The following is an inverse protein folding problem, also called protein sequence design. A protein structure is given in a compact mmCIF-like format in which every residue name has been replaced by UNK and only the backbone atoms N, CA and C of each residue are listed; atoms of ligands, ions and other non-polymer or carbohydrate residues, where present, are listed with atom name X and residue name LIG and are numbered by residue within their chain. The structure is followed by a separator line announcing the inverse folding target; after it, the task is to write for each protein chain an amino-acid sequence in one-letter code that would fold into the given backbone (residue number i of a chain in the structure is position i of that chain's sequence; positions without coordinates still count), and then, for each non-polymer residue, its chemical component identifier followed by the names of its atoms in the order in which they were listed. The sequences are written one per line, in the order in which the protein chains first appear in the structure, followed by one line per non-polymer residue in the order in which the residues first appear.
data_IF_835152952478
#
_entry.id   IF_835152952478
#
_cell.length_a   1.000
_cell.length_b   1.000
_cell.length_c   1.000
_cell.angle_alpha   90.00
_cell.angle_beta   90.00
_cell.angle_gamma   90.00
#
_symmetry.space_group_name_H-M   'P 1'
#
loop_
_entity.id
_entity.type
_entity.pdbx_description
1 polymer ?
#
# COMPACT_ATOMS: atom_id res chain seq x y z
N UNK A 1 -27.90 -4.97 -25.96
CA UNK A 1 -28.09 -6.11 -25.06
C UNK A 1 -26.90 -5.88 -24.11
N UNK A 2 -27.48 -5.34 -22.95
CA UNK A 2 -26.95 -4.78 -21.92
C UNK A 2 -26.35 -5.52 -20.49
N UNK A 3 -24.77 -5.84 -20.67
CA UNK A 3 -24.68 -7.23 -19.40
C UNK A 3 -25.06 -6.55 -17.80
N UNK A 4 -25.07 -7.70 -17.54
CA UNK A 4 -25.87 -7.52 -16.02
C UNK A 4 -24.21 -6.75 -15.10
N UNK A 5 -25.13 -5.86 -14.23
CA UNK A 5 -24.69 -5.10 -13.40
C UNK A 5 -24.38 -5.55 -12.16
N UNK A 6 -22.75 -5.47 -12.41
CA UNK A 6 -22.16 -6.20 -10.88
C UNK A 6 -22.87 -5.60 -9.49
N UNK A 7 -23.47 -5.89 -8.76
CA UNK A 7 -24.45 -5.74 -7.91
C UNK A 7 -23.31 -5.73 -7.20
N UNK A 8 -22.88 -4.79 -5.86
CA UNK A 8 -22.13 -4.76 -4.44
C UNK A 8 -23.01 -5.66 -3.76
N UNK A 9 -22.34 -6.63 -3.62
CA UNK A 9 -22.80 -7.19 -1.84
C UNK A 9 -22.32 -6.60 -1.15
N UNK A 10 -23.02 -5.43 -0.64
CA UNK A 10 -23.19 -5.28 0.80
C UNK A 10 -23.21 -6.22 1.66
N UNK A 11 -22.79 -6.40 2.39
CA UNK A 11 -22.78 -7.16 3.65
C UNK A 11 -23.69 -7.35 4.24
N UNK A 12 -24.53 -8.68 4.14
CA UNK A 12 -25.82 -8.59 5.04
C UNK A 12 -25.18 -8.57 6.47
N UNK A 13 -26.93 -7.51 6.84
CA UNK A 13 -26.61 -7.38 8.65
C UNK A 13 -26.78 -8.39 9.07
N UNK A 14 -25.82 -8.87 9.51
CA UNK A 14 -25.94 -10.31 10.33
C UNK A 14 -24.30 -11.52 10.42
N UNK A 15 -23.69 -11.05 10.16
CA UNK A 15 -22.11 -11.40 10.18
C UNK A 15 -21.75 -11.04 11.14
N UNK A 16 -22.00 -11.41 12.46
CA UNK A 16 -21.33 -11.18 13.86
C UNK A 16 -20.16 -11.58 13.66
N UNK A 17 -19.67 -12.47 13.57
CA UNK A 17 -17.98 -12.80 13.34
C UNK A 17 -17.26 -11.67 13.46
N UNK A 18 -16.14 -11.60 14.69
CA UNK A 18 -15.03 -11.09 14.87
C UNK A 18 -14.01 -10.99 13.46
N UNK A 19 -13.56 -9.77 13.03
CA UNK A 19 -12.87 -9.80 11.67
C UNK A 19 -11.59 -9.06 12.37
N UNK A 20 -10.42 -9.52 12.35
CA UNK A 20 -9.10 -8.89 12.83
C UNK A 20 -7.97 -8.46 11.84
N UNK A 21 -7.96 -7.55 11.32
CA UNK A 21 -7.17 -7.15 9.97
C UNK A 21 -6.13 -6.20 9.74
N UNK A 22 -4.79 -6.25 9.66
CA UNK A 22 -4.01 -4.49 9.76
C UNK A 22 -3.77 -4.27 8.04
N UNK A 23 -3.53 -3.04 8.22
CA UNK A 23 -2.47 -2.38 7.26
C UNK A 23 -0.95 -2.53 7.60
N UNK A 24 -0.26 -2.91 6.76
CA UNK A 24 1.27 -3.50 7.01
C UNK A 24 1.69 -2.28 6.02
N UNK A 25 3.25 -1.66 6.79
CA UNK A 25 3.69 -0.81 5.98
C UNK A 25 5.15 -0.53 6.81
N UNK A 26 6.27 -0.37 5.74
CA UNK A 26 7.68 0.02 5.87
C UNK A 26 7.74 1.56 5.93
N UNK A 27 8.57 1.95 6.70
CA UNK A 27 9.24 3.62 6.91
C UNK A 27 10.43 3.17 7.26
N UNK A 28 11.35 3.39 6.61
CA UNK A 28 12.41 3.84 7.01
C UNK A 28 12.63 5.17 7.66
N UNK A 29 14.27 4.95 8.48
CA UNK A 29 14.09 5.51 9.66
C UNK A 29 15.37 6.98 9.30
N UNK A 30 15.56 6.82 8.27
CA UNK A 30 16.17 7.89 7.88
C UNK A 30 15.63 8.97 6.73
N UNK A 31 14.28 8.90 6.46
CA UNK A 31 13.74 9.39 5.64
C UNK A 31 12.58 10.43 5.64
N UNK A 32 12.81 11.75 6.79
CA UNK A 32 11.81 12.62 7.33
C UNK A 32 10.61 12.69 6.68
N UNK A 33 10.44 13.38 5.21
CA UNK A 33 9.13 13.15 4.09
C UNK A 33 8.49 11.72 4.13
N UNK A 34 8.62 10.72 4.87
CA UNK A 34 7.44 9.67 5.47
C UNK A 34 6.92 9.76 6.36
N UNK A 35 7.22 11.07 7.32
CA UNK A 35 6.71 10.96 8.46
C UNK A 35 5.38 12.21 7.85
N UNK A 36 5.96 12.68 6.97
CA UNK A 36 4.38 13.13 6.69
C UNK A 36 3.79 12.13 5.90
N UNK A 37 4.15 11.44 5.38
CA UNK A 37 2.86 10.47 4.53
C UNK A 37 2.37 9.53 5.29
N UNK A 38 2.75 9.17 6.25
CA UNK A 38 2.26 8.62 7.50
C UNK A 38 1.43 9.53 8.83
N UNK A 39 1.41 10.76 8.45
CA UNK A 39 0.97 11.04 9.23
C UNK A 39 -1.27 11.55 8.59
N UNK A 40 -0.87 11.50 7.40
CA UNK A 40 -1.57 11.05 6.05
C UNK A 40 -2.61 10.35 6.19
N UNK A 41 -1.75 9.24 6.48
CA UNK A 41 -2.49 7.52 5.94
C UNK A 41 -3.01 7.14 7.63
N UNK A 42 -2.28 7.70 8.78
CA UNK A 42 -2.97 7.58 10.17
C UNK A 42 -3.98 8.19 10.38
N UNK A 43 -3.93 9.79 9.85
CA UNK A 43 -5.29 10.70 10.09
C UNK A 43 -6.50 9.54 9.30
N UNK A 44 -6.30 9.25 7.69
CA UNK A 44 -7.47 8.42 7.05
C UNK A 44 -7.30 7.32 7.89
N UNK A 45 -6.72 6.53 8.44
CA UNK A 45 -7.27 5.20 8.90
C UNK A 45 -8.17 5.69 10.18
N UNK A 46 -7.72 6.63 10.96
CA UNK A 46 -8.83 7.41 12.15
C UNK A 46 -10.68 7.65 11.22
N UNK A 47 -10.30 8.03 10.05
CA UNK A 47 -11.51 8.71 9.87
C UNK A 47 -12.06 7.11 9.54
N UNK A 48 -11.78 6.28 8.42
CA UNK A 48 -12.10 4.74 8.20
C UNK A 48 -12.98 4.39 9.40
N UNK A 49 -12.02 4.62 10.57
CA UNK A 49 -12.59 3.61 11.91
C UNK A 49 -14.25 4.27 12.18
N UNK A 50 -14.56 5.38 11.93
CA UNK A 50 -15.92 6.27 12.14
C UNK A 50 -17.05 4.97 12.08
N UNK A 51 -16.78 4.55 10.63
CA UNK A 51 -17.27 3.37 9.79
C UNK A 51 -17.24 2.23 10.04
N UNK A 52 -16.42 1.84 10.94
CA UNK A 52 -16.42 0.34 11.51
C UNK A 52 -16.91 -0.70 11.80
N UNK A 53 -17.36 -1.27 11.41
CA UNK A 53 -18.19 -2.29 12.35
C UNK A 53 -17.66 -2.89 13.87
N UNK A 54 -18.26 -2.71 15.00
CA UNK A 54 -18.20 -2.85 16.54
C UNK A 54 -17.16 -3.97 16.46
N UNK A 55 -17.71 -5.36 15.03
CA UNK A 55 -16.71 -6.61 15.65
C UNK A 55 -15.79 -7.12 14.66
N UNK A 56 -15.15 -5.83 13.94
CA UNK A 56 -14.58 -5.36 13.30
C UNK A 56 -12.93 -4.70 13.65
N UNK A 57 -11.48 -5.00 13.69
CA UNK A 57 -10.31 -4.36 13.88
C UNK A 57 -9.89 -4.05 12.58
N UNK A 58 -8.89 -3.07 12.61
CA UNK A 58 -8.16 -2.42 11.49
C UNK A 58 -7.05 -1.94 12.40
N UNK A 59 -6.29 -2.66 12.66
CA UNK A 59 -4.66 -2.22 13.38
C UNK A 59 -3.33 -1.23 12.32
N UNK A 60 -2.68 -0.65 12.33
CA UNK A 60 -1.42 -0.16 11.79
C UNK A 60 -0.36 -1.28 12.23
N UNK A 61 0.35 -2.35 11.55
CA UNK A 61 1.76 -2.14 11.72
C UNK A 61 2.58 -1.45 10.80
N UNK A 62 3.74 -1.49 11.48
CA UNK A 62 4.84 -0.36 10.94
C UNK A 62 5.64 -0.90 11.32
N UNK A 63 6.46 -1.06 10.33
CA UNK A 63 8.03 -1.89 10.66
C UNK A 63 9.23 -0.77 10.18
N UNK A 64 10.66 -0.06 10.62
CA UNK A 64 11.27 0.15 10.42
C UNK A 64 12.93 -0.40 10.60
N UNK A 65 13.87 -0.12 10.48
CA UNK A 65 15.11 -0.25 10.12
C UNK A 65 15.81 0.68 11.67
N UNK A 66 15.10 1.28 11.79
CA UNK A 66 15.10 2.27 13.21
C UNK A 66 14.18 2.71 14.26
N UNK A 67 14.71 3.49 15.14
CA UNK A 67 13.79 4.42 15.87
C UNK A 67 13.00 5.33 14.89
N UNK A 68 11.70 5.54 15.53
CA UNK A 68 10.69 6.62 14.87
C UNK A 68 9.96 7.01 16.28
N UNK A 69 10.42 7.82 16.73
CA UNK A 69 9.67 8.78 18.02
C UNK A 69 8.54 9.77 17.33
N UNK A 70 8.26 10.38 16.04
CA UNK A 70 7.05 10.63 15.66
C UNK A 70 6.22 9.69 15.54
N UNK A 71 6.13 8.37 15.44
CA UNK A 71 5.11 7.51 15.61
C UNK A 71 4.81 7.09 16.53
N UNK A 72 5.50 7.51 17.80
CA UNK A 72 5.76 6.74 19.15
C UNK A 72 5.01 8.86 19.62
N UNK A 73 4.89 9.46 19.07
CA UNK A 73 3.95 10.57 19.45
C UNK A 73 2.72 10.33 18.66
N UNK A 74 2.77 9.72 17.64
CA UNK A 74 1.39 9.56 17.07
C UNK A 74 0.32 8.60 17.71
N UNK A 75 0.90 7.65 19.18
CA UNK A 75 0.55 6.40 19.93
C UNK A 75 0.76 5.18 19.32
N UNK A 76 1.68 5.09 18.11
CA UNK A 76 2.21 3.67 17.55
C UNK A 76 3.25 3.69 19.00
N UNK A 77 3.35 2.22 18.82
CA UNK A 77 4.02 0.95 20.09
C UNK A 77 5.00 0.30 19.72
N UNK A 78 6.02 -0.33 20.42
CA UNK A 78 6.83 -1.05 20.42
C UNK A 78 6.32 -2.26 21.23
N UNK A 79 5.43 -2.06 22.15
CA UNK A 79 5.27 -2.92 23.23
C UNK A 79 3.81 -3.19 23.59
N UNK A 80 2.67 -2.63 22.71
CA UNK A 80 1.36 -2.38 22.56
C UNK A 80 0.93 -3.28 21.53
N UNK A 81 1.27 -4.60 21.66
CA UNK A 81 1.22 -5.79 20.94
C UNK A 81 -0.27 -6.46 21.08
N UNK A 82 -0.82 -6.42 19.89
CA UNK A 82 -2.58 -7.52 19.74
C UNK A 82 -2.14 -8.66 20.92
N UNK A 83 -2.99 -8.76 21.84
CA UNK A 83 -2.58 -10.24 22.38
C UNK A 83 -4.32 -10.88 22.30
N UNK A 84 -5.67 -10.05 22.05
CA UNK A 84 -6.89 -10.46 21.22
C UNK A 84 -7.89 -9.69 20.94
N UNK A 85 -8.52 -10.52 20.34
CA UNK A 85 -9.51 -10.27 19.01
C UNK A 85 -10.53 -8.77 18.97
N UNK A 86 -10.71 -8.55 20.55
CA UNK A 86 -11.68 -7.62 21.12
C UNK A 86 -10.52 -6.31 21.17
N UNK A 87 -9.52 -6.48 21.43
CA UNK A 87 -8.69 -4.99 22.14
C UNK A 87 -8.89 -4.16 21.02
N UNK A 88 -9.50 -2.78 21.24
CA UNK A 88 -9.06 -1.78 20.25
C UNK A 88 -8.44 -1.59 19.06
N UNK A 89 -8.37 -1.06 17.96
CA UNK A 89 -7.64 -0.65 16.75
C UNK A 89 -6.57 -0.81 17.40
N UNK A 90 -5.00 -0.51 17.05
CA UNK A 90 -3.89 -0.27 17.92
C UNK A 90 -3.14 0.05 16.51
N UNK A 91 -2.07 0.98 16.53
CA UNK A 91 -0.92 1.32 16.07
C UNK A 91 0.58 0.56 16.45
N UNK A 92 1.06 -0.57 15.67
CA UNK A 92 1.96 -0.87 16.39
C UNK A 92 3.41 -0.63 15.52
N UNK A 93 4.44 -0.72 16.09
CA UNK A 93 5.85 -0.35 15.81
C UNK A 93 6.60 -1.64 16.12
N UNK A 94 7.21 -2.10 14.80
CA UNK A 94 8.32 -2.68 14.92
C UNK A 94 9.63 -2.10 14.86
N UNK A 95 10.98 -1.88 15.34
CA UNK A 95 11.65 -1.01 14.93
C UNK A 95 13.37 -1.49 14.56
N UNK A 96 13.38 -3.42 15.10
CA UNK A 96 14.56 -4.11 14.86
C UNK A 96 14.50 -4.40 13.69
N UNK A 97 13.35 -4.16 12.60
CA UNK A 97 14.00 -4.58 11.09
C UNK A 97 15.05 -4.42 10.45
N UNK A 98 15.41 -5.67 9.58
CA UNK A 98 16.85 -5.13 8.96
C UNK A 98 15.96 -5.43 7.67
N UNK A 99 16.40 -4.43 6.91
CA UNK A 99 16.50 -3.92 5.68
C UNK A 99 17.18 -5.12 4.76
N UNK A 100 16.45 -5.42 3.66
CA UNK A 100 17.19 -6.36 2.35
C UNK A 100 17.67 -5.39 1.30
N UNK A 101 17.47 -4.17 1.37
CA UNK A 101 18.72 -3.53 1.05
C UNK A 101 20.10 -3.40 1.01
N UNK A 102 21.10 -4.04 -0.02
CA UNK A 102 22.49 -3.97 0.02
C UNK A 102 23.19 -3.81 -0.93
N UNK A 103 24.89 -3.84 -1.06
CA UNK A 103 25.39 -3.81 -2.25
C UNK A 103 24.74 -4.40 -3.36
N UNK A 104 24.65 -5.82 -3.14
CA UNK A 104 24.25 -6.87 -4.12
C UNK A 104 22.57 -6.55 -4.78
N UNK A 105 21.81 -5.97 -3.80
CA UNK A 105 20.71 -5.67 -4.02
C UNK A 105 20.21 -3.90 -3.63
N UNK A 106 20.55 -3.22 -4.66
CA UNK A 106 20.62 -1.40 -4.11
C UNK A 106 19.30 -1.13 -4.27
N UNK A 107 17.85 -1.87 -3.71
CA UNK A 107 16.19 -1.52 -4.43
C UNK A 107 15.79 -1.29 -3.21
N UNK A 108 15.56 0.04 -2.63
CA UNK A 108 15.08 0.68 -1.56
C UNK A 108 13.82 -0.03 -1.39
N UNK A 109 12.43 0.16 -2.61
CA UNK A 109 11.50 -0.21 -2.52
C UNK A 109 11.28 -1.89 -2.22
N UNK A 110 12.20 -2.59 -1.99
CA UNK A 110 11.94 -3.99 -1.62
C UNK A 110 11.76 -4.23 0.30
N UNK A 111 12.08 -3.67 0.60
CA UNK A 111 11.29 -3.67 1.91
C UNK A 111 9.90 -3.65 2.49
N UNK A 112 9.39 -2.69 1.71
CA UNK A 112 7.83 -2.60 2.12
C UNK A 112 6.97 -3.98 1.57
N UNK A 113 7.89 -4.76 0.90
CA UNK A 113 7.17 -6.05 0.78
C UNK A 113 7.59 -6.78 1.71
N UNK A 114 8.52 -6.83 1.82
CA UNK A 114 9.83 -7.88 2.53
C UNK A 114 9.29 -8.15 3.98
N UNK A 115 9.07 -7.42 4.47
CA UNK A 115 8.23 -6.72 5.61
C UNK A 115 6.89 -7.64 5.87
N UNK A 116 6.07 -7.80 4.87
CA UNK A 116 5.46 -8.68 5.09
C UNK A 116 5.53 -10.38 4.63
N UNK A 117 6.74 -10.61 4.29
CA UNK A 117 7.46 -11.59 3.79
C UNK A 117 8.14 -12.29 5.13
N UNK A 118 8.34 -12.00 6.49
CA UNK A 118 9.28 -12.05 6.99
C UNK A 118 8.70 -13.55 7.91
N UNK A 119 9.74 -14.12 8.27
CA UNK A 119 9.55 -15.38 9.16
C UNK A 119 9.19 -14.51 10.36
N UNK A 120 8.02 -15.07 11.40
CA UNK A 120 8.12 -14.41 12.64
C UNK A 120 6.32 -14.95 13.28
N UNK A 121 5.88 -14.65 13.71
CA UNK A 121 4.48 -14.40 14.43
C UNK A 121 3.78 -13.19 14.54
N UNK A 122 4.19 -12.16 14.41
CA UNK A 122 3.62 -10.71 14.53
C UNK A 122 2.45 -10.19 14.02
N UNK A 123 2.36 -10.96 12.91
CA UNK A 123 1.19 -11.06 11.63
C UNK A 123 0.16 -11.95 11.79
N UNK A 124 0.54 -12.83 12.80
CA UNK A 124 -0.61 -14.60 12.96
C UNK A 124 -2.08 -13.70 14.15
N UNK A 125 -2.10 -12.68 14.88
CA UNK A 125 -3.10 -12.04 14.97
C UNK A 125 -4.24 -11.73 13.93
N UNK A 126 -3.65 -11.64 12.85
CA UNK A 126 -4.46 -11.14 11.90
C UNK A 126 -5.09 -12.24 10.63
N UNK A 127 -6.96 -11.73 10.55
CA UNK A 127 -6.92 -12.71 9.55
C UNK A 127 -6.72 -12.49 8.49
N UNK A 128 -6.43 -11.04 8.46
CA UNK A 128 -6.47 -10.72 7.04
C UNK A 128 -5.46 -9.25 6.92
N UNK A 129 -4.45 -9.00 6.07
CA UNK A 129 -3.57 -7.57 5.76
C UNK A 129 -4.09 -7.11 4.81
N UNK A 130 -3.51 -5.60 4.44
CA UNK A 130 -3.55 -5.17 3.79
C UNK A 130 -2.00 -4.68 3.24
N UNK A 131 -1.38 -5.06 2.32
CA UNK A 131 0.32 -4.28 2.01
C UNK A 131 0.02 -3.25 1.08
N UNK A 132 0.39 -2.20 1.61
CA UNK A 132 0.15 -1.02 1.07
C UNK A 132 1.75 0.24 1.21
N UNK A 133 1.96 0.95 0.42
CA UNK A 133 2.88 1.76 0.15
C UNK A 133 2.68 2.69 1.20
N UNK A 134 3.29 4.19 1.91
CA UNK A 134 2.95 4.88 2.86
C UNK A 134 2.36 6.21 1.93
N UNK A 135 2.76 6.49 0.81
CA UNK A 135 2.08 7.18 0.08
C UNK A 135 0.50 7.09 -0.56
N UNK A 136 -0.40 6.75 0.49
CA UNK A 136 -1.75 6.54 0.04
C UNK A 136 -2.40 6.45 1.23
N UNK A 137 -4.02 6.62 1.28
CA UNK A 137 -4.97 6.74 2.39
C UNK A 137 -6.13 5.68 2.40
N UNK A 138 -6.75 5.07 3.71
CA UNK A 138 -7.63 4.49 3.43
C UNK A 138 -8.91 5.42 3.48
N UNK A 139 -9.80 4.88 2.79
CA UNK A 139 -11.15 5.61 2.72
C UNK A 139 -12.15 5.43 3.77
N UNK A 140 -13.35 6.01 3.45
CA UNK A 140 -14.72 5.12 4.96
C UNK A 140 -15.02 3.51 3.75
N UNK A 141 -14.82 3.71 2.66
CA UNK A 141 -15.44 2.58 2.11
C UNK A 141 -14.34 1.18 2.39
N UNK A 142 -13.12 1.47 2.73
CA UNK A 142 -12.16 0.41 3.76
C UNK A 142 -13.04 -0.17 4.53
N UNK A 143 -13.61 0.63 5.67
CA UNK A 143 -14.29 0.28 6.91
C UNK A 143 -15.50 -0.81 7.12
N UNK A 144 -16.08 -1.37 5.98
CA UNK A 144 -16.50 -2.42 5.67
C UNK A 144 -15.97 -3.02 4.11
N UNK A 145 -15.34 -3.23 3.37
CA UNK A 145 -14.77 -3.72 2.27
C UNK A 145 -14.01 -4.99 2.48
N UNK A 146 -14.53 -6.00 2.71
CA UNK A 146 -14.06 -7.14 2.26
C UNK A 146 -14.32 -8.16 1.67
N UNK A 147 -13.61 -8.50 0.11
CA UNK A 147 -13.33 -9.19 -1.08
C UNK A 147 -13.78 -10.69 -0.67
N UNK A 148 -14.30 -11.59 -1.02
CA UNK A 148 -14.08 -12.85 -1.07
C UNK A 148 -13.13 -13.63 -1.03
N UNK A 149 -11.76 -12.68 -1.77
CA UNK A 149 -10.39 -13.34 -2.55
C UNK A 149 -9.61 -11.90 -2.26
N UNK A 150 -8.22 -13.07 -2.42
CA UNK A 150 -7.36 -11.72 -2.18
C UNK A 150 -7.61 -10.93 -3.73
N UNK A 151 -6.93 -9.55 -3.13
CA UNK A 151 -8.17 -8.66 -3.95
C UNK A 151 -6.12 -7.74 -3.97
N UNK A 152 -6.14 -7.53 -5.77
CA UNK A 152 -4.44 -6.51 -5.96
C UNK A 152 -5.12 -5.34 -6.62
N UNK A 153 -4.40 -3.79 -6.32
CA UNK A 153 -4.44 -2.88 -7.04
C UNK A 153 -3.52 -2.94 -8.45
N UNK A 154 -3.57 -2.06 -9.33
CA UNK A 154 -2.57 -1.43 -10.76
C UNK A 154 -1.81 -1.15 -10.39
N UNK A 155 -0.40 -1.48 -11.04
CA UNK A 155 0.94 -0.92 -11.47
C UNK A 155 1.44 -0.23 -12.45
N UNK A 156 0.21 0.00 -13.47
CA UNK A 156 0.51 0.69 -14.73
C UNK A 156 2.08 0.66 -15.04
N UNK A 157 2.42 -0.66 -15.17
CA UNK A 157 3.77 -0.81 -16.02
C UNK A 157 3.76 -1.51 -17.26
N UNK A 158 2.88 -2.62 -17.10
CA UNK A 158 2.93 -2.96 -18.70
C UNK A 158 1.91 -2.37 -19.68
N UNK A 159 2.03 -1.96 -20.89
CA UNK A 159 0.98 -0.92 -22.01
C UNK A 159 1.33 -1.77 -23.29
N UNK A 160 -0.15 -1.57 -24.04
CA UNK A 160 0.24 -1.98 -25.28
C UNK A 160 1.29 -1.16 -26.26
N UNK A 161 1.84 -2.21 -27.27
CA UNK A 161 3.19 -1.83 -27.97
C UNK A 161 4.47 -1.47 -26.97
N UNK A 162 4.52 -1.92 -26.27
CA UNK A 162 5.72 -1.28 -25.00
C UNK A 162 6.04 -3.00 -24.82
N UNK A 163 7.46 -3.32 -24.69
CA UNK A 163 8.33 -4.61 -24.51
C UNK A 163 8.06 -5.44 -22.89
N UNK A 164 7.80 -4.73 -22.22
CA UNK A 164 7.87 -5.27 -20.56
C UNK A 164 6.69 -6.48 -20.24
N UNK A 165 5.53 -6.21 -20.97
CA UNK A 165 5.10 -7.79 -20.85
C UNK A 165 5.42 -9.07 -21.76
N UNK A 166 6.40 -9.03 -22.70
CA UNK A 166 6.71 -9.53 -23.17
C UNK A 166 8.41 -10.31 -22.47
N UNK A 167 8.83 -9.75 -21.96
CA UNK A 167 10.24 -9.62 -21.10
C UNK A 167 9.73 -10.37 -19.95
N UNK A 168 8.20 -10.09 -19.35
CA UNK A 168 7.89 -10.79 -18.17
C UNK A 168 7.57 -12.50 -18.30
N UNK A 169 6.52 -12.34 -19.62
CA UNK A 169 6.43 -13.41 -19.49
C UNK A 169 7.82 -14.70 -20.40
N UNK A 170 8.69 -14.16 -20.93
CA UNK A 170 9.73 -14.90 -20.88
C UNK A 170 10.39 -15.13 -19.85
N UNK A 171 10.84 -14.56 -18.77
CA UNK A 171 11.24 -15.05 -17.33
C UNK A 171 10.44 -15.58 -16.82
N UNK A 172 9.08 -15.50 -16.59
CA UNK A 172 7.68 -16.21 -16.09
C UNK A 172 8.31 -18.52 -16.67
N UNK A 173 8.41 -17.95 -17.65
CA UNK A 173 8.56 -19.13 -18.59
C UNK A 173 10.10 -19.56 -18.12
N UNK A 174 11.09 -18.91 -18.06
CA UNK A 174 12.31 -19.53 -17.59
C UNK A 174 12.70 -19.89 -16.60
N UNK A 175 11.69 -19.19 -15.61
CA UNK A 175 12.09 -19.29 -14.01
C UNK A 175 10.71 -20.54 -13.79
N UNK A 176 10.30 -21.32 -15.04
CA UNK A 176 9.05 -22.34 -14.19
C UNK A 176 7.34 -22.15 -13.39
N UNK A 177 7.76 -20.75 -13.89
CA UNK A 177 6.60 -19.97 -12.94
C UNK A 177 5.10 -20.31 -13.97
N UNK A 178 3.90 -19.93 -13.09
CA UNK A 178 2.81 -20.14 -13.10
C UNK A 178 2.57 -18.96 -14.33
N UNK A 179 1.74 -19.04 -15.33
CA UNK A 179 1.56 -18.36 -16.25
C UNK A 179 0.84 -17.05 -15.99
N UNK A 180 0.64 -16.09 -16.90
CA UNK A 180 -0.17 -14.54 -15.76
C UNK A 180 -1.76 -15.03 -16.26
N UNK A 181 -2.39 -15.14 -14.92
CA UNK A 181 -3.71 -15.03 -14.76
C UNK A 181 -4.26 -13.53 -14.53
N UNK A 182 -3.47 -12.74 -13.65
CA UNK A 182 -3.49 -11.18 -13.40
C UNK A 182 -1.70 -10.32 -14.19
N UNK A 183 -2.73 -9.59 -14.94
CA UNK A 183 -1.88 -8.61 -15.10
C UNK A 183 -1.72 -7.23 -14.57
N UNK A 184 -0.20 -6.56 -15.04
CA UNK A 184 -0.55 -5.28 -13.88
C UNK A 184 -1.16 -5.09 -12.62
N UNK A 185 0.00 -6.30 -11.27
CA UNK A 185 -0.46 -6.38 -10.29
C UNK A 185 0.61 -4.88 -9.69
N UNK A 186 -0.80 -4.22 -9.01
CA UNK A 186 0.00 -3.28 -8.11
C UNK A 186 0.70 -3.62 -7.18
N UNK A 187 1.31 -2.34 -6.39
CA UNK A 187 2.07 -2.35 -5.31
C UNK A 187 0.86 -2.72 -3.69
N UNK A 188 -0.32 -2.33 -3.68
CA UNK A 188 -1.13 -2.84 -3.07
C UNK A 188 -2.02 -4.00 -3.42
N UNK A 189 -1.84 -4.70 -1.80
CA UNK A 189 -2.09 -6.44 -1.93
C UNK A 189 -3.28 -6.62 -0.53
N UNK A 190 -4.32 -7.27 -0.61
CA UNK A 190 -5.36 -7.27 0.79
C UNK A 190 -5.59 -8.93 0.04
N UNK A 191 -5.93 -9.39 1.86
CA UNK A 191 -6.01 -10.53 1.43
C UNK A 191 -5.77 -11.28 2.90
N UNK A 192 -5.95 -12.89 3.05
CA UNK A 192 -5.36 -13.90 3.87
C UNK A 192 -4.28 -13.69 4.22
N UNK A 193 -4.20 -13.72 5.76
CA UNK A 193 -2.81 -12.91 5.84
C UNK A 193 -1.37 -13.96 5.37
N UNK A 194 -1.72 -15.05 6.15
CA UNK A 194 -1.07 -16.17 5.74
C UNK A 194 -1.10 -16.52 3.68
N UNK A 195 -1.60 -16.66 2.56
CA UNK A 195 -1.50 -16.30 1.53
C UNK A 195 -0.59 -15.30 1.02
N UNK A 196 -1.06 -14.06 1.70
CA UNK A 196 0.33 -12.48 1.78
C UNK A 196 1.41 -12.44 1.50
N UNK A 197 1.67 -13.15 3.04
CA UNK A 197 3.24 -13.85 3.91
C UNK A 197 3.87 -14.38 2.44
N UNK A 198 3.09 -16.02 2.12
CA UNK A 198 4.15 -16.54 1.20
C UNK A 198 4.07 -16.05 -0.26
N UNK A 199 3.25 -14.97 -0.63
CA UNK A 199 3.06 -14.16 -1.63
C UNK A 199 4.40 -13.42 -1.87
N UNK A 200 4.55 -12.57 -0.94
CA UNK A 200 5.08 -11.03 -0.46
C UNK A 200 6.93 -12.03 -0.49
N UNK A 201 7.13 -12.89 0.66
CA UNK A 201 8.12 -14.10 0.43
C UNK A 201 8.79 -14.30 -0.78
N UNK A 202 7.83 -14.50 -1.77
CA UNK A 202 8.18 -15.27 -2.82
C UNK A 202 8.59 -13.99 -3.86
N UNK A 203 7.71 -12.85 -3.65
CA UNK A 203 8.18 -11.60 -4.54
C UNK A 203 9.32 -11.19 -4.36
N UNK A 204 10.27 -10.65 -2.93
CA UNK A 204 10.74 -10.28 -2.70
C UNK A 204 12.07 -11.14 -3.52
N UNK A 205 12.24 -12.50 -3.28
CA UNK A 205 13.34 -13.70 -3.42
C UNK A 205 13.41 -13.19 -5.43
N UNK A 206 11.80 -13.01 -6.29
CA UNK A 206 11.84 -12.78 -7.54
C UNK A 206 12.58 -11.74 -7.75
N UNK A 207 12.52 -10.40 -6.73
CA UNK A 207 13.05 -9.07 -6.80
C UNK A 207 14.31 -9.48 -6.99
N UNK A 208 14.88 -10.26 -5.83
CA UNK A 208 16.30 -10.16 -6.24
C UNK A 208 17.17 -11.52 -7.54
N UNK A 209 16.53 -12.12 -7.80
CA UNK A 209 16.86 -12.89 -8.89
C UNK A 209 16.62 -11.74 -10.21
N UNK A 210 15.58 -10.65 -10.14
CA UNK A 210 15.27 -9.81 -11.43
C UNK A 210 16.16 -9.51 -11.43
N UNK A 211 16.63 -8.17 -10.19
CA UNK A 211 17.86 -7.45 -10.06
C UNK A 211 19.42 -7.84 -10.74
N UNK A 212 19.36 -9.54 -10.14
CA UNK A 212 21.01 -9.66 -10.53
C UNK A 212 20.80 -10.11 -11.57
N UNK A 213 19.85 -10.82 -12.72
CA UNK A 213 19.98 -11.47 -14.20
C UNK A 213 19.06 -10.89 -15.26
N UNK A 214 18.68 -10.04 -14.83
CA UNK A 214 17.16 -9.56 -15.86
C UNK A 214 17.22 -7.98 -16.04
N UNK A 215 18.75 -7.30 -15.46
CA UNK A 215 18.80 -5.89 -15.61
C UNK A 215 20.25 -5.80 -16.30
N UNK A 216 20.52 -4.78 -17.36
CA UNK A 216 22.07 -4.76 -17.50
C UNK A 216 22.71 -3.74 -16.63
N UNK A 217 23.90 -4.24 -16.55
CA UNK A 217 25.03 -2.77 -15.93
C UNK A 217 24.51 -1.34 -16.17
N UNK A 218 24.01 -1.19 -17.41
CA UNK A 218 23.72 0.06 -17.67
C UNK A 218 21.96 0.29 -17.28
N UNK A 219 21.33 -0.33 -17.49
CA UNK A 219 19.53 -0.28 -17.05
C UNK A 219 19.89 0.14 -15.26
N UNK A 220 20.73 -0.56 -14.77
CA UNK A 220 21.09 -0.56 -13.12
C UNK A 220 21.82 0.77 -13.35
N UNK A 221 22.20 1.61 -14.60
CA UNK A 221 23.44 2.32 -14.04
C UNK A 221 22.33 3.92 -13.66
N UNK A 222 22.74 4.80 -12.60
CA UNK A 222 22.30 6.08 -12.28
C UNK A 222 21.58 6.78 -13.23
N UNK A 223 23.00 6.95 -14.32
CA UNK A 223 22.72 7.75 -15.80
C UNK A 223 21.80 7.44 -16.62
N UNK A 224 21.39 6.26 -16.44
CA UNK A 224 20.07 5.79 -17.61
C UNK A 224 19.18 6.05 -16.92
N UNK A 225 18.44 6.66 -15.68
CA UNK A 225 17.39 7.56 -14.53
C UNK A 225 16.27 6.29 -15.19
N UNK A 226 15.59 7.51 -16.01
CA UNK A 226 14.51 7.27 -16.07
C UNK A 226 13.90 6.55 -17.69
N UNK A 227 14.76 6.42 -18.59
CA UNK A 227 15.27 5.90 -19.89
C UNK A 227 14.63 4.43 -20.15
N UNK A 228 14.55 3.31 -19.44
CA UNK A 228 13.60 2.44 -19.31
C UNK A 228 12.16 2.90 -19.12
N UNK A 229 11.92 3.52 -18.73
CA UNK A 229 10.38 4.00 -19.04
C UNK A 229 9.69 4.03 -20.05
N UNK A 230 8.36 3.67 -20.70
CA UNK A 230 7.85 2.60 -19.95
C UNK A 230 7.87 1.19 -20.31
N UNK A 231 9.14 1.10 -21.04
CA UNK A 231 9.43 -0.15 -21.42
C UNK A 231 10.48 -0.96 -20.29
N UNK A 232 11.16 -1.40 -19.94
CA UNK A 232 12.19 -2.31 -18.84
C UNK A 232 12.37 -1.75 -18.06
N UNK A 233 12.10 -1.13 -16.78
CA UNK A 233 12.44 0.28 -15.74
C UNK A 233 12.81 -0.02 -14.46
N UNK A 234 14.22 -0.07 -13.61
CA UNK A 234 14.58 -0.91 -12.66
C UNK A 234 13.95 -0.15 -11.40
N UNK A 235 12.94 0.77 -11.62
CA UNK A 235 12.66 1.83 -10.61
C UNK A 235 11.19 0.90 -10.10
N UNK A 236 10.75 -0.13 -10.90
CA UNK A 236 9.31 -0.84 -10.92
C UNK A 236 10.00 -2.41 -10.66
N UNK A 237 10.64 -2.69 -10.28
CA UNK A 237 11.25 -4.35 -9.81
C UNK A 237 10.25 -5.04 -8.45
N UNK A 238 10.16 -4.21 -7.85
CA UNK A 238 8.93 -5.03 -6.61
C UNK A 238 7.62 -4.74 -7.47
N UNK A 239 7.39 -4.40 -8.53
CA UNK A 239 5.87 -4.59 -9.04
C UNK A 239 5.90 -5.65 -10.47
N UNK A 240 7.35 -5.67 -10.39
CA UNK A 240 7.45 -6.97 -11.52
C UNK A 240 7.82 -8.20 -10.70
N UNK A 241 8.35 -8.36 -8.95
CA UNK A 241 8.52 -9.21 -8.38
C UNK A 241 6.81 -9.78 -7.88
N UNK A 242 6.20 -8.59 -7.73
CA UNK A 242 4.84 -9.07 -6.83
C UNK A 242 4.47 -10.03 -8.54
N UNK A 243 4.01 -9.22 -9.66
CA UNK A 243 3.49 -10.09 -10.84
C UNK A 243 3.18 -11.72 -10.82
N UNK A 244 5.09 -11.87 -11.29
CA UNK A 244 5.63 -12.84 -11.22
C UNK A 244 5.07 -14.06 -10.09
N UNK A 245 5.52 -13.07 -8.64
CA UNK A 245 5.02 -14.29 -7.22
C UNK A 245 3.50 -14.62 -7.11
N UNK A 246 2.68 -13.26 -7.24
CA UNK A 246 1.52 -13.46 -7.25
C UNK A 246 0.45 -14.58 -7.97
N UNK A 247 0.58 -14.63 -9.70
CA UNK A 247 0.27 -15.72 -10.08
C UNK A 247 0.77 -16.99 -9.79
N UNK A 248 1.58 -16.88 -9.38
CA UNK A 248 2.33 -18.36 -8.93
C UNK A 248 2.13 -18.93 -7.50
N UNK A 249 1.80 -17.79 -6.27
CA UNK A 249 1.53 -18.35 -5.45
C UNK A 249 -0.11 -18.69 -4.96
N UNK A 250 -0.54 -18.15 -5.92
CA UNK A 250 -2.38 -17.80 -6.25
C UNK A 250 -2.58 -18.69 -7.23
N UNK A 251 -2.33 -19.59 -7.98
CA UNK A 251 -2.31 -20.74 -8.94
C UNK A 251 -3.59 -21.79 -8.85
N UNK A 252 -3.94 -21.95 -6.97
CA UNK A 252 -4.61 -22.86 -6.68
C UNK A 252 -5.92 -22.50 -5.88
N UNK A 253 -5.68 -20.91 -5.78
CA UNK A 253 -6.93 -20.14 -5.55
C UNK A 253 -7.33 -18.80 -6.03
N UNK A 254 -8.65 -18.50 -5.67
CA UNK A 254 -8.87 -17.22 -6.49
C UNK A 254 -8.24 -15.93 -5.86
N UNK A 255 -7.80 -15.30 -7.30
CA UNK A 255 -7.19 -13.90 -6.67
C UNK A 255 -7.58 -12.61 -7.95
N UNK A 256 -7.76 -11.86 -7.88
CA UNK A 256 -8.46 -10.67 -8.56
C UNK A 256 -8.00 -9.13 -8.53
N UNK A 257 -7.48 -8.87 -9.58
CA UNK A 257 -7.54 -7.76 -9.69
C UNK A 257 -8.28 -6.61 -9.67
N UNK A 258 -8.66 -5.69 -8.65
CA UNK A 258 -9.57 -4.37 -8.26
C UNK A 258 -8.98 -3.33 -8.37
N UNK A 259 -9.22 -2.01 -9.23
CA UNK A 259 -8.84 -1.05 -9.71
C UNK A 259 -9.78 -0.19 -9.51
N UNK A 260 -10.79 -0.18 -8.88
CA UNK A 260 -11.92 0.56 -8.71
C UNK A 260 -11.85 0.37 -6.85
N UNK A 261 -11.50 -0.40 -6.54
CA UNK A 261 -10.87 -0.03 -5.06
C UNK A 261 -10.13 -0.51 -4.42
N UNK A 262 -8.71 -0.58 -4.98
CA UNK A 262 -7.68 -0.25 -4.51
C UNK A 262 -6.59 0.11 -5.92
N UNK A 263 -5.55 1.24 -5.29
CA UNK A 263 -4.32 1.94 -6.28
C UNK A 263 -5.26 3.38 -6.39
N UNK A 264 -6.59 3.45 -5.99
CA UNK A 264 -7.43 4.60 -6.81
C UNK A 264 -6.91 6.15 -6.74
N UNK A 265 -7.34 6.51 -7.87
CA UNK A 265 -6.16 8.32 -7.93
C UNK A 265 -6.65 8.90 -6.67
N UNK A 266 -5.88 9.61 -6.27
CA UNK A 266 -5.90 10.63 -5.09
C UNK A 266 -6.75 11.66 -5.92
N UNK A 267 -6.24 12.03 -7.64
CA UNK A 267 -7.08 13.14 -8.23
C UNK A 267 -8.26 12.72 -8.37
N UNK A 268 -8.88 12.16 -8.32
CA UNK A 268 -10.40 11.56 -8.88
C UNK A 268 -11.45 12.85 -8.07
N UNK A 269 -12.51 13.07 -8.85
CA UNK A 269 -13.66 13.72 -8.20
C UNK A 269 -14.83 12.85 -7.92
N UNK A 270 -14.83 11.19 -7.84
CA UNK A 270 -15.35 10.46 -7.06
C UNK A 270 -15.57 10.40 -5.56
N UNK A 271 -16.68 10.14 -5.59
CA UNK A 271 -16.86 9.78 -3.81
C UNK A 271 -15.99 9.20 -3.01
N UNK A 272 -15.40 9.23 -2.09
CA UNK A 272 -14.13 8.47 -1.18
C UNK A 272 -15.09 7.07 -0.44
N UNK A 273 -16.63 7.26 -0.32
CA UNK A 273 -17.43 5.95 0.08
C UNK A 273 -17.10 5.02 -1.38
N UNK A 274 -16.85 4.72 -2.22
CA UNK A 274 -16.61 4.33 -3.61
C UNK A 274 -15.18 3.27 -3.53
N UNK A 275 -14.59 4.02 -2.86
CA UNK A 275 -12.87 3.36 -3.26
C UNK A 275 -12.14 3.14 -2.33
N UNK A 276 -12.10 1.70 -1.70
CA UNK A 276 -11.81 1.44 -0.30
C UNK A 276 -10.20 2.18 0.02
N UNK A 277 -9.40 2.15 -1.04
CA UNK A 277 -8.22 2.68 -1.13
C UNK A 277 -7.05 3.71 -1.78
N UNK A 278 -6.32 4.57 -1.28
CA UNK A 278 -6.51 6.10 -2.70
C UNK A 278 -4.91 5.80 -2.49
N UNK A 279 -4.07 5.76 -3.92
CA UNK A 279 -2.73 6.04 -3.70
C UNK A 279 -2.39 7.67 -4.69
N UNK A 280 -1.43 7.80 -4.03
CA UNK A 280 -0.71 9.17 -4.41
C UNK A 280 0.58 8.99 -6.19
N UNK A 281 -0.38 9.07 -6.88
CA UNK A 281 0.30 8.33 -8.46
C UNK A 281 1.12 10.15 -8.68
N UNK A 282 2.46 9.50 -9.80
CA UNK A 282 3.30 10.47 -10.15
C UNK A 282 2.78 11.54 -10.89
N UNK A 283 1.85 12.10 -10.32
CA UNK A 283 1.09 13.24 -11.06
C UNK A 283 1.25 14.74 -10.13
N UNK A 284 0.76 15.99 -10.52
CA UNK A 284 0.86 17.16 -9.93
C UNK A 284 -1.02 17.62 -9.89
N UNK A 285 -1.97 16.47 -9.87
CA UNK A 285 -3.30 16.93 -10.36
C UNK A 285 -4.31 17.22 -8.87
N UNK A 286 -4.14 18.42 -8.64
CA UNK A 286 -5.04 18.90 -7.29
C UNK A 286 -4.34 18.30 -5.90
N UNK A 287 -4.27 17.16 -5.42
CA UNK A 287 -3.69 16.79 -4.18
C UNK A 287 -2.35 15.63 -5.03
N UNK A 288 -0.96 16.00 -4.52
CA UNK A 288 -0.09 15.69 -4.84
C UNK A 288 0.92 16.05 -3.94
N UNK A 289 1.68 14.56 -4.07
CA UNK A 289 2.88 14.33 -2.88
C UNK A 289 4.00 15.48 -3.16
N UNK A 290 4.31 15.50 -4.15
CA UNK A 290 5.54 16.44 -4.44
C UNK A 290 5.50 17.61 -3.71
N UNK A 291 3.76 18.75 -4.12
CA UNK A 291 3.28 19.53 -4.08
C UNK A 291 3.23 19.63 -2.83
N UNK A 292 2.66 18.79 -1.95
CA UNK A 292 2.27 18.77 -0.64
C UNK A 292 3.68 19.08 -0.06
N UNK A 293 5.01 17.90 -0.10
CA UNK A 293 6.44 18.04 0.54
C UNK A 293 7.17 19.68 0.37
N UNK A 294 6.58 20.18 -0.96
CA UNK A 294 6.95 21.51 -1.26
C UNK A 294 6.56 22.84 -0.54
N UNK A 295 5.63 22.49 -0.01
CA UNK A 295 4.68 23.20 0.63
C UNK A 295 3.91 24.34 0.10
N UNK A 296 3.21 23.59 -1.44
CA UNK A 296 2.13 24.41 -2.40
C UNK A 296 1.02 24.62 -1.49
N UNK A 297 0.45 23.55 -0.60
CA UNK A 297 -0.92 23.82 0.11
C UNK A 297 -0.80 24.72 1.14
N UNK A 298 0.13 25.28 1.37
CA UNK A 298 -0.04 26.59 2.62
C UNK A 298 -0.68 27.45 3.22
N UNK A 299 -0.98 27.35 1.81
CA UNK A 299 -2.48 28.93 1.90
C UNK A 299 -3.75 28.11 1.20
N UNK A 300 -3.68 27.06 1.46
CA UNK A 300 -5.09 25.53 1.27
C UNK A 300 -5.99 26.46 2.62
N UNK A 301 -7.58 26.57 1.94
CA UNK A 301 -8.50 26.77 3.46
C UNK A 301 -9.36 25.23 3.48
N UNK A 302 -8.77 24.91 4.47
CA UNK A 302 -9.22 23.65 4.94
C UNK A 302 -10.50 23.69 4.96
N UNK A 303 -11.23 24.75 5.00
CA UNK A 303 -12.88 24.83 5.47
C UNK A 303 -13.79 24.60 4.29
N UNK A 304 -12.90 24.90 3.64
CA UNK A 304 -13.79 24.99 2.20
C UNK A 304 -13.69 23.15 1.20
N UNK A 305 -12.82 22.82 1.53
CA UNK A 305 -13.10 21.49 1.24
C UNK A 305 -13.37 20.66 1.38
N UNK A 306 -14.58 19.44 0.70
CA UNK A 306 -15.46 18.91 0.91
C UNK A 306 -14.86 17.63 0.54
N UNK A 307 -14.47 16.82 1.65
CA UNK A 307 -14.02 15.14 1.79
C UNK A 307 -14.81 14.36 1.82
N UNK A 308 -16.07 14.70 2.52
CA UNK A 308 -17.16 13.60 1.86
C UNK A 308 -17.78 13.29 0.72
N UNK A 309 -17.57 14.55 -0.36
CA UNK A 309 -18.22 14.48 -1.29
C UNK A 309 -16.99 14.22 -2.55
N UNK A 310 -16.04 14.31 -2.61
CA UNK A 310 -14.59 13.89 -3.67
C UNK A 310 -13.24 13.53 -3.33
N UNK A 311 -12.62 12.62 -3.67
CA UNK A 311 -11.32 12.30 -3.28
C UNK A 311 -10.37 13.40 -3.65
N UNK A 312 -10.71 14.09 -4.54
CA UNK A 312 -9.53 14.88 -4.37
C UNK A 312 -9.72 16.03 -2.82
N UNK A 313 -10.32 16.36 -2.58
CA UNK A 313 -10.76 17.02 -1.52
C UNK A 313 -10.33 15.94 0.29
N UNK A 314 -10.99 15.02 -0.27
CA UNK A 314 -10.92 13.95 1.19
C UNK A 314 -9.12 13.88 0.92
N UNK A 315 -8.12 13.55 -0.13
CA UNK A 315 -6.98 13.31 -0.01
C UNK A 315 -6.01 14.70 0.62
N UNK A 316 -6.38 15.67 0.07
CA UNK A 316 -6.37 17.06 0.71
C UNK A 316 -6.24 17.61 2.03
N UNK A 317 -7.59 17.09 2.66
CA UNK A 317 -7.88 17.42 3.99
C UNK A 317 -7.31 16.34 4.88
N UNK A 318 -7.09 15.04 4.41
CA UNK A 318 -6.49 14.52 5.19
C UNK A 318 -4.95 14.62 5.42
N UNK A 319 -4.34 15.18 4.74
CA UNK A 319 -2.51 14.94 4.36
C UNK A 319 -2.90 16.78 4.94
N UNK A 320 -3.80 17.80 4.98
CA UNK A 320 -3.24 19.38 5.80
C UNK A 320 -3.81 19.17 7.42
N UNK A 321 -5.03 18.48 7.70
CA UNK A 321 -5.10 18.30 9.09
C UNK A 321 -4.42 17.14 10.07
N UNK A 322 -3.42 16.42 9.13
CA UNK A 322 -2.82 15.43 9.91
C UNK A 322 -1.12 16.58 10.14
N UNK A 323 -1.58 17.65 9.86
CA UNK A 323 0.15 18.60 10.46
C UNK A 323 0.41 18.86 12.02
N UNK A 324 1.40 18.93 12.60
CA UNK A 324 1.43 18.79 13.53
C UNK A 324 0.73 20.47 13.89
N UNK A 325 -0.05 20.41 14.46
CA UNK A 325 -0.50 21.95 15.46
C UNK A 325 0.66 22.66 16.19
N UNK A 326 0.93 23.57 14.93
CA UNK A 326 2.42 24.57 15.91
C UNK A 326 1.65 25.08 17.21
N UNK A 327 2.18 24.55 18.31
CA UNK A 327 1.90 25.30 19.59
C UNK A 327 1.60 26.46 19.17
N UNK A 328 -0.18 27.35 19.75
CA UNK A 328 0.13 28.64 19.66
C UNK A 328 0.69 29.09 20.76
N UNK A 329 1.69 30.11 20.18
CA UNK A 329 2.33 31.03 21.17
C UNK A 329 1.47 31.44 22.48
N UNK A 330 1.89 31.44 23.39
CA UNK A 330 1.08 32.12 24.89
C UNK A 330 0.75 33.22 24.54
N UNK A 331 -0.30 34.04 24.08
CA UNK A 331 -0.40 35.33 24.38
C UNK A 331 0.02 35.57 25.64
N UNK A 332 1.06 36.10 25.75
CA UNK A 332 1.78 36.97 27.11
C UNK A 332 0.87 37.88 27.19
#
# INVERSE_FOLDING_TARGET
MIGPSSQFTIAAPGDTASFVRATVLYLPSYTPKFEDEFRWFRRSWIEMQKYEPVSWRTDIVVYSDGPLPVLEQLNCSMTSRRTTRNEPNRCILYTNYTSVFSTAFPYKFADSVNVVGLNGTDLDAYDWILRTDIDTFLTPAFATWKPPTMVVGRGMYSFPDYSTGERLESIISKLNMTATTIDNVGSTWYGPTALLRTCANLSVAIMQYLYANEFTAEEKSPEYGIQGWPNWHIGVVSMYGGHIAINHCTRNVAVTKDDSMLDFPTSSSESPALHAHLHTWQNNLRFSKFSFHVGEYKNEDITKLRPYETILDYAMYMALDSRPKTARPLRI
#
